data_IF_426271826370
#
_entry.id   IF_426271826370
#
_cell.length_a   1.000
_cell.length_b   1.000
_cell.length_c   1.000
_cell.angle_alpha   90.00
_cell.angle_beta   90.00
_cell.angle_gamma   90.00
#
_symmetry.space_group_name_H-M   'P 1'
#
loop_
_entity.id
_entity.type
_entity.pdbx_description
1 polymer ?
#
# COMPACT_ATOMS: atom_id res chain seq x y z
N UNK A 1 5.07 -43.65 20.61
CA UNK A 1 5.45 -42.89 19.88
C UNK A 1 4.95 -41.97 19.32
N UNK A 2 4.55 -40.69 19.51
CA UNK A 2 4.27 -39.54 18.47
C UNK A 2 4.74 -38.46 17.92
N UNK A 3 4.73 -38.99 16.77
CA UNK A 3 5.94 -38.09 16.10
C UNK A 3 5.16 -36.39 15.91
N UNK A 4 6.26 -35.46 16.94
CA UNK A 4 5.94 -34.14 17.11
C UNK A 4 6.08 -33.75 15.34
N UNK A 5 5.38 -33.14 14.61
CA UNK A 5 5.14 -33.03 13.56
C UNK A 5 5.42 -30.79 14.01
N UNK A 6 6.98 -30.69 13.94
CA UNK A 6 7.03 -29.42 13.56
C UNK A 6 6.32 -28.49 13.09
N UNK A 7 5.31 -28.16 12.99
CA UNK A 7 4.79 -27.43 12.37
C UNK A 7 5.40 -25.78 12.16
N UNK A 8 5.94 -25.89 11.11
CA UNK A 8 6.92 -24.31 10.45
C UNK A 8 5.69 -23.36 11.16
N UNK A 9 6.10 -22.49 11.85
CA UNK A 9 4.92 -21.32 11.44
C UNK A 9 4.49 -20.77 10.61
N UNK A 10 3.64 -21.16 10.03
CA UNK A 10 2.85 -20.67 8.95
C UNK A 10 3.28 -18.45 8.78
N UNK A 11 4.00 -18.40 7.95
CA UNK A 11 5.10 -16.84 7.79
C UNK A 11 4.03 -15.90 6.59
N UNK A 12 3.53 -15.09 6.94
CA UNK A 12 2.72 -13.46 6.43
C UNK A 12 4.08 -12.88 6.26
N UNK A 13 4.72 -12.44 5.07
CA UNK A 13 5.80 -11.39 5.31
C UNK A 13 4.74 -9.85 4.24
N UNK A 14 5.22 -9.09 5.08
CA UNK A 14 5.04 -7.98 4.45
C UNK A 14 6.40 -6.62 4.12
N UNK A 15 6.11 -6.09 3.26
CA UNK A 15 7.02 -5.22 2.85
C UNK A 15 6.47 -3.83 1.78
N UNK A 16 6.99 -2.74 2.54
CA UNK A 16 6.60 -1.32 1.67
C UNK A 16 7.95 -1.30 0.71
N UNK A 17 8.03 -1.41 -0.34
CA UNK A 17 9.63 -1.37 -1.54
C UNK A 17 9.79 -0.06 -1.64
N UNK A 18 8.22 0.87 -1.24
CA UNK A 18 8.40 2.23 -1.62
C UNK A 18 6.91 2.66 -1.68
N UNK A 19 6.93 4.13 -1.05
CA UNK A 19 5.84 5.12 -0.35
C UNK A 19 5.92 6.18 -1.70
N UNK A 20 5.09 6.90 -1.99
CA UNK A 20 5.46 8.30 -2.34
C UNK A 20 5.29 8.97 -3.68
N UNK A 21 4.82 9.66 -3.76
CA UNK A 21 4.71 10.05 -5.71
C UNK A 21 5.52 10.23 -6.69
N UNK A 22 7.22 9.22 -6.44
CA UNK A 22 7.61 9.03 -7.24
C UNK A 22 7.61 7.44 -7.61
N UNK A 23 6.45 6.83 -6.74
CA UNK A 23 6.49 5.09 -6.84
C UNK A 23 6.26 4.92 -6.10
N UNK A 24 5.52 4.07 -5.77
CA UNK A 24 4.46 2.94 -4.79
C UNK A 24 4.94 1.59 -5.29
N UNK A 25 5.34 0.72 -4.46
CA UNK A 25 5.15 -0.57 -4.34
C UNK A 25 5.42 -1.34 -3.02
N UNK A 26 4.11 -2.66 -2.43
CA UNK A 26 4.58 -3.00 -1.83
C UNK A 26 4.29 -4.80 -1.92
N UNK A 27 4.94 -5.69 -0.89
CA UNK A 27 5.02 -7.11 -1.56
C UNK A 27 4.21 -7.83 -0.09
N UNK A 28 3.17 -8.51 -0.46
CA UNK A 28 2.94 -9.74 0.44
C UNK A 28 2.82 -10.82 0.17
N UNK A 29 3.83 -11.40 0.74
CA UNK A 29 3.75 -12.73 0.44
C UNK A 29 4.18 -13.83 1.61
N UNK A 30 3.05 -14.97 1.45
CA UNK A 30 3.03 -16.04 2.15
C UNK A 30 3.99 -17.36 2.04
N UNK A 31 4.06 -18.40 2.57
CA UNK A 31 4.88 -19.54 1.74
C UNK A 31 4.56 -19.71 0.15
N UNK A 32 2.79 -20.03 0.00
CA UNK A 32 2.88 -20.13 -1.17
C UNK A 32 2.35 -19.45 -2.33
N UNK A 33 1.92 -17.96 -1.71
CA UNK A 33 1.53 -17.29 -2.41
C UNK A 33 2.08 -15.74 -2.28
N UNK A 34 2.73 -15.12 -3.71
CA UNK A 34 3.00 -13.99 -3.83
C UNK A 34 2.53 -12.92 -4.35
N UNK A 35 2.34 -11.54 -3.70
CA UNK A 35 1.46 -10.32 -4.39
C UNK A 35 2.35 -9.08 -4.26
N UNK A 36 2.11 -8.90 -5.42
CA UNK A 36 2.99 -6.94 -5.57
C UNK A 36 1.79 -6.41 -5.69
N UNK A 37 1.74 -5.04 -4.66
CA UNK A 37 0.53 -3.93 -4.39
C UNK A 37 1.20 -2.78 -4.99
N UNK A 38 1.08 -2.55 -6.10
CA UNK A 38 1.20 -0.88 -7.37
C UNK A 38 2.41 -1.81 -7.99
N UNK A 39 2.87 -0.73 -8.77
CA UNK A 39 3.94 -1.18 -9.65
C UNK A 39 4.40 0.31 -10.37
N UNK A 40 4.51 1.02 -9.63
CA UNK A 40 5.01 2.18 -9.81
C UNK A 40 6.49 2.69 -9.74
N UNK A 41 7.22 1.79 -9.69
CA UNK A 41 8.65 1.65 -9.76
C UNK A 41 9.17 0.96 -11.21
N UNK A 42 9.83 1.00 -12.00
CA UNK A 42 10.92 0.11 -12.75
C UNK A 42 11.24 -0.73 -12.21
N UNK A 43 10.94 -2.49 -13.16
CA UNK A 43 11.35 -3.66 -13.05
C UNK A 43 12.99 -3.52 -12.00
N UNK A 44 14.17 -2.83 -12.73
CA UNK A 44 15.25 -2.74 -12.03
C UNK A 44 15.15 -2.21 -10.69
N UNK A 45 14.31 -0.89 -10.48
CA UNK A 45 14.33 -0.22 -9.30
C UNK A 45 13.46 -1.63 -8.20
N UNK A 46 12.68 -1.80 -8.43
CA UNK A 46 11.63 -2.80 -7.99
C UNK A 46 13.00 -4.26 -7.37
N UNK A 47 13.83 -4.46 -8.57
CA UNK A 47 15.10 -5.86 -8.15
C UNK A 47 15.93 -5.22 -7.39
N UNK A 48 16.19 -4.03 -7.33
CA UNK A 48 17.30 -3.49 -6.28
C UNK A 48 16.56 -3.19 -4.95
N UNK A 49 15.29 -2.78 -4.63
CA UNK A 49 14.54 -3.19 -3.50
C UNK A 49 14.31 -4.10 -2.81
N UNK A 50 14.10 -5.08 -3.45
CA UNK A 50 14.01 -7.31 -3.39
C UNK A 50 15.47 -7.03 -2.78
N UNK A 51 16.64 -7.10 -3.57
CA UNK A 51 17.75 -7.66 -2.88
C UNK A 51 18.15 -6.35 -1.65
N UNK A 52 17.96 -5.38 -1.93
CA UNK A 52 18.33 -5.06 -0.27
C UNK A 52 17.02 -5.21 0.87
N UNK A 53 16.35 -6.03 0.83
CA UNK A 53 15.30 -6.82 1.93
C UNK A 53 16.04 -8.00 2.00
N UNK A 54 16.93 -8.92 1.19
CA UNK A 54 17.90 -9.95 1.47
C UNK A 54 16.94 -10.85 0.82
N UNK A 55 15.91 -10.40 -0.39
CA UNK A 55 15.31 -11.03 -1.61
C UNK A 55 16.25 -11.42 -2.71
N UNK A 56 15.91 -12.74 -3.09
CA UNK A 56 16.48 -12.61 -4.57
C UNK A 56 15.38 -12.40 -5.87
N UNK A 57 15.50 -11.06 -6.62
CA UNK A 57 14.70 -10.38 -7.49
C UNK A 57 14.08 -11.20 -8.19
N UNK A 58 14.81 -12.26 -8.87
CA UNK A 58 14.21 -13.16 -10.02
C UNK A 58 13.48 -14.28 -9.52
N UNK A 59 14.23 -14.90 -8.32
CA UNK A 59 12.87 -15.61 -7.66
C UNK A 59 11.87 -15.00 -7.57
N UNK A 60 11.99 -13.97 -6.88
CA UNK A 60 10.21 -13.16 -6.84
C UNK A 60 9.90 -13.09 -7.85
N UNK A 61 10.55 -12.74 -9.09
CA UNK A 61 9.43 -11.75 -10.33
C UNK A 61 8.99 -13.47 -10.88
N UNK A 62 9.83 -14.16 -10.44
CA UNK A 62 8.92 -15.88 -10.99
C UNK A 62 7.98 -16.43 -10.70
N UNK A 63 8.30 -16.10 -9.14
CA UNK A 63 7.24 -16.50 -8.07
C UNK A 63 5.69 -15.94 -7.91
N UNK A 64 5.85 -14.26 -8.83
CA UNK A 64 4.49 -13.65 -8.66
C UNK A 64 3.19 -14.15 -8.98
N UNK A 65 2.47 -14.17 -8.22
CA UNK A 65 0.98 -14.84 -8.50
C UNK A 65 -0.07 -14.25 -9.04
N UNK A 66 0.23 -12.45 -8.53
CA UNK A 66 -0.69 -11.50 -9.02
C UNK A 66 0.25 -10.45 -8.76
N UNK A 67 -0.47 -9.02 -9.93
CA UNK A 67 -0.21 -7.65 -9.35
C UNK A 67 -1.57 -6.67 -9.05
N UNK A 68 -1.63 -6.30 -7.68
CA UNK A 68 -2.89 -5.20 -7.59
C UNK A 68 -2.59 -4.31 -7.77
N UNK A 69 -3.74 -3.49 -8.65
CA UNK A 69 -3.13 -2.06 -8.98
C UNK A 69 -4.47 -0.99 -8.34
N UNK A 70 -4.14 0.05 -7.42
CA UNK A 70 -5.18 0.51 -6.56
C UNK A 70 -5.57 1.47 -7.17
N UNK A 71 -5.52 2.31 -8.35
CA UNK A 71 -5.42 3.13 -9.48
C UNK A 71 -4.73 3.74 -10.64
N UNK A 72 -5.07 4.73 -10.98
CA UNK A 72 -4.62 4.11 -12.82
C UNK A 72 -3.03 5.67 -12.61
N UNK A 73 -3.03 6.44 -11.48
CA UNK A 73 -1.69 7.07 -11.13
C UNK A 73 -0.30 6.86 -11.75
N UNK A 74 0.25 7.41 -12.21
CA UNK A 74 1.61 7.14 -12.22
C UNK A 74 2.86 6.88 -12.05
N UNK A 75 2.76 7.11 -10.64
CA UNK A 75 3.31 6.60 -9.36
C UNK A 75 2.80 5.39 -8.50
N UNK A 76 1.91 4.86 -9.05
CA UNK A 76 0.95 3.61 -8.65
C UNK A 76 1.55 2.55 -9.88
N UNK A 77 1.64 3.26 -11.87
CA UNK A 77 1.73 1.94 -12.83
C UNK A 77 2.68 2.43 -13.88
N UNK A 78 3.65 3.09 -13.47
CA UNK A 78 4.83 3.37 -14.45
C UNK A 78 5.26 2.50 -14.88
N UNK A 79 5.58 1.66 -13.68
CA UNK A 79 6.81 0.20 -14.65
C UNK A 79 5.57 -1.07 -14.61
N UNK A 80 4.17 -0.58 -14.91
CA UNK A 80 3.19 -2.17 -15.13
C UNK A 80 3.50 -2.60 -16.26
N UNK A 81 3.64 -1.26 -17.44
CA UNK A 81 3.45 -2.51 -18.96
C UNK A 81 5.11 -3.12 -19.41
N UNK A 82 5.99 -2.71 -18.27
CA UNK A 82 7.15 -3.22 -18.40
C UNK A 82 7.15 -4.61 -17.61
N UNK A 83 6.45 -4.86 -16.41
CA UNK A 83 6.31 -5.80 -15.77
C UNK A 83 5.22 -7.21 -16.55
N UNK A 84 4.44 -6.59 -17.35
CA UNK A 84 3.24 -6.84 -18.01
C UNK A 84 3.84 -7.60 -19.25
N UNK A 85 4.95 -6.97 -20.16
CA UNK A 85 5.61 -7.54 -21.15
C UNK A 85 6.62 -8.30 -20.62
N UNK A 86 7.02 -8.73 -19.25
CA UNK A 86 7.88 -9.57 -18.61
C UNK A 86 8.05 -11.06 -19.28
N UNK A 87 8.64 -11.85 -19.76
CA UNK A 87 8.06 -13.52 -19.86
C UNK A 87 8.94 -13.74 -18.82
N UNK A 88 9.27 -13.20 -17.73
CA UNK A 88 9.95 -14.17 -16.06
C UNK A 88 8.66 -13.76 -15.21
N UNK A 89 7.76 -12.85 -15.31
CA UNK A 89 6.48 -12.02 -14.61
C UNK A 89 5.68 -13.11 -15.07
N UNK A 90 4.85 -13.87 -14.91
CA UNK A 90 3.76 -15.12 -15.09
C UNK A 90 2.39 -14.33 -14.08
N UNK A 91 2.67 -13.47 -13.09
CA UNK A 91 1.82 -12.68 -12.15
C UNK A 91 0.53 -12.24 -13.06
N UNK A 92 -1.06 -12.61 -12.46
CA UNK A 92 -2.39 -12.20 -13.35
C UNK A 92 -2.02 -10.89 -12.40
N UNK A 93 -2.78 -9.50 -13.45
CA UNK A 93 -2.96 -8.12 -13.45
C UNK A 93 -4.71 -7.97 -12.68
N UNK A 94 -4.62 -7.84 -12.19
CA UNK A 94 -5.64 -7.31 -11.24
C UNK A 94 -5.79 -5.66 -10.73
N UNK A 95 -7.23 -5.05 -11.31
CA UNK A 95 -7.44 -3.88 -11.29
C UNK A 95 -9.27 -3.90 -11.34
N UNK A 96 -9.82 -2.65 -11.13
CA UNK A 96 -11.50 -1.88 -11.38
C UNK A 96 -11.25 -2.21 -12.68
N UNK A 97 -12.93 -2.47 -13.21
CA UNK A 97 -12.75 -2.58 -14.79
C UNK A 97 -12.64 -1.25 -14.99
N UNK A 98 -13.20 -0.32 -14.31
CA UNK A 98 -13.23 1.20 -14.91
C UNK A 98 -11.46 2.11 -14.67
N UNK A 99 -10.51 1.33 -14.10
CA UNK A 99 -9.09 1.73 -14.24
C UNK A 99 -8.28 1.13 -15.18
N UNK A 100 -9.02 -0.34 -15.78
CA UNK A 100 -8.09 -0.78 -16.50
C UNK A 100 -8.10 -0.06 -18.06
N UNK A 101 -9.26 0.50 -18.51
CA UNK A 101 -9.06 1.23 -19.59
C UNK A 101 -8.01 2.70 -19.63
N UNK A 102 -7.50 3.10 -18.68
CA UNK A 102 -6.72 4.38 -18.44
C UNK A 102 -5.25 3.68 -18.42
N UNK A 103 -5.45 2.43 -18.02
CA UNK A 103 -3.38 2.11 -18.24
C UNK A 103 -3.13 2.14 -19.55
N UNK A 104 -2.30 2.99 -19.98
CA UNK A 104 -1.49 3.09 -20.99
C UNK A 104 -0.46 1.85 -21.48
N UNK A 105 -0.91 0.71 -21.53
CA UNK A 105 -0.46 -0.70 -22.16
C UNK A 105 0.94 -0.06 -22.92
N UNK A 106 1.04 0.86 -23.89
CA UNK A 106 1.53 0.72 -25.15
C UNK A 106 0.69 -0.08 -26.10
N UNK A 107 1.78 -0.92 -27.29
CA UNK A 107 1.15 -1.30 -27.85
C UNK A 107 0.25 -2.58 -28.21
N UNK A 108 0.52 -3.53 -27.04
CA UNK A 108 -0.29 -4.59 -26.58
C UNK A 108 -0.63 -4.34 -24.91
N UNK A 109 -2.06 -4.81 -24.71
CA UNK A 109 -2.22 -5.18 -23.74
C UNK A 109 -2.04 -6.53 -23.04
N UNK A 110 -1.68 -6.86 -21.39
CA UNK A 110 -1.04 -7.87 -21.40
C UNK A 110 -2.40 -9.31 -21.39
N UNK A 111 -1.80 -9.84 -21.85
CA UNK A 111 -2.73 -11.39 -21.81
C UNK A 111 -3.69 -12.23 -20.60
N UNK A 112 -2.67 -11.43 -19.27
CA UNK A 112 -3.47 -12.32 -17.72
C UNK A 112 -4.16 -10.48 -17.11
N UNK A 113 -4.84 -10.12 -17.25
CA UNK A 113 -5.35 -9.03 -16.73
C UNK A 113 -7.21 -9.55 -16.41
N UNK A 114 -7.26 -9.75 -15.30
CA UNK A 114 -8.51 -9.74 -14.71
C UNK A 114 -9.31 -8.36 -14.07
N UNK A 115 -10.40 -8.00 -14.17
CA UNK A 115 -10.83 -7.00 -13.76
C UNK A 115 -12.20 -7.31 -12.30
N UNK A 116 -12.19 -6.33 -11.85
CA UNK A 116 -13.19 -6.37 -10.68
C UNK A 116 -14.15 -5.37 -10.70
N UNK A 117 -15.08 -5.21 -9.50
CA UNK A 117 -15.45 -4.07 -9.30
C UNK A 117 -14.90 -3.27 -8.17
N UNK A 118 -15.12 -2.33 -7.83
CA UNK A 118 -14.79 -1.68 -6.20
C UNK A 118 -15.23 -2.26 -5.33
N UNK A 119 -15.04 -3.08 -4.14
CA UNK A 119 -15.83 -3.50 -3.15
C UNK A 119 -16.10 -5.03 -2.99
N UNK A 120 -15.34 -5.52 -4.38
CA UNK A 120 -15.05 -7.01 -4.48
C UNK A 120 -14.03 -7.70 -3.60
N UNK A 121 -13.96 -9.33 -3.27
CA UNK A 121 -13.84 -9.88 -2.64
C UNK A 121 -13.06 -10.71 -3.55
N UNK A 122 -11.96 -10.89 -3.81
CA UNK A 122 -10.91 -11.55 -4.70
C UNK A 122 -10.12 -13.09 -3.90
N UNK A 123 -9.59 -14.39 -4.30
CA UNK A 123 -8.87 -15.08 -3.69
C UNK A 123 -7.62 -15.33 -5.31
N UNK A 124 -6.40 -14.88 -4.02
CA UNK A 124 -4.98 -15.28 -4.70
C UNK A 124 -4.58 -16.50 -4.08
N UNK A 125 -4.65 -17.34 -4.15
CA UNK A 125 -3.59 -18.19 -3.84
C UNK A 125 -4.38 -18.79 -2.12
N UNK A 126 -3.54 -18.31 -0.92
CA UNK A 126 -4.46 -18.66 0.25
C UNK A 126 -4.41 -17.25 0.75
N UNK A 127 -4.43 -15.69 -0.41
CA UNK A 127 -4.56 -15.12 0.51
C UNK A 127 -6.00 -14.24 0.04
N UNK A 128 -6.94 -13.95 1.10
CA UNK A 128 -8.21 -13.38 0.38
C UNK A 128 -7.75 -11.93 0.38
N UNK A 129 -8.35 -10.97 -0.27
CA UNK A 129 -8.04 -9.92 -0.82
C UNK A 129 -9.80 -9.08 -0.62
N UNK A 130 -9.68 -8.38 -0.10
CA UNK A 130 -11.29 -7.24 0.01
C UNK A 130 -10.81 -5.81 -0.37
N UNK A 131 -11.17 -5.55 -1.40
CA UNK A 131 -11.21 -4.11 -2.10
C UNK A 131 -11.94 -2.98 -1.72
N UNK A 132 -12.10 -1.88 -1.33
CA UNK A 132 -12.97 -0.85 -0.95
C UNK A 132 -12.64 0.20 -1.37
N UNK A 133 -13.87 0.95 -2.05
CA UNK A 133 -13.36 2.82 -2.46
C UNK A 133 -12.76 3.39 -1.35
N UNK A 134 -11.72 4.19 -2.26
CA UNK A 134 -11.52 5.57 -1.29
C UNK A 134 -11.46 6.54 -1.90
N UNK A 135 -11.73 7.98 -1.25
CA UNK A 135 -12.09 9.20 -1.82
C UNK A 135 -10.55 9.54 -2.56
N UNK A 136 -10.25 9.55 -3.71
CA UNK A 136 -9.27 10.36 -4.16
C UNK A 136 -9.65 10.83 -5.52
N UNK A 137 -8.85 11.45 -6.43
CA UNK A 137 -9.01 12.30 -7.64
C UNK A 137 -8.63 11.26 -9.02
N UNK A 138 -9.03 9.85 -8.73
CA UNK A 138 -8.83 8.68 -9.46
C UNK A 138 -9.91 8.27 -10.57
N UNK A 139 -10.01 7.23 -11.09
CA UNK A 139 -11.47 7.22 -12.22
C UNK A 139 -12.08 6.00 -11.21
N UNK A 140 -11.54 4.97 -10.69
CA UNK A 140 -12.41 4.16 -9.55
C UNK A 140 -10.83 3.58 -8.47
N UNK A 141 -10.84 4.51 -7.30
CA UNK A 141 -9.63 4.34 -6.63
C UNK A 141 -9.73 3.26 -5.57
N UNK A 142 -8.95 2.17 -5.61
CA UNK A 142 -9.59 1.36 -3.79
C UNK A 142 -8.12 0.93 -3.30
N UNK A 143 -8.57 0.65 -2.03
CA UNK A 143 -7.42 0.27 -0.62
C UNK A 143 -8.15 -1.53 -1.10
N UNK A 144 -6.75 -1.82 -0.24
CA UNK A 144 -7.03 -3.31 0.11
C UNK A 144 -6.84 -3.98 1.25
N UNK A 145 -7.48 -4.49 1.86
CA UNK A 145 -7.40 -5.38 3.15
C UNK A 145 -6.75 -7.23 2.61
N UNK A 146 -6.27 -7.49 3.17
CA UNK A 146 -5.46 -9.04 2.83
C UNK A 146 -5.77 -9.71 4.17
N UNK A 147 -6.29 -10.72 4.19
CA UNK A 147 -6.24 -12.25 4.80
C UNK A 147 -5.97 -13.27 4.34
N UNK A 148 -4.82 -13.68 5.42
CA UNK A 148 -3.85 -14.88 5.16
C UNK A 148 -3.35 -15.64 6.69
N UNK A 149 -3.90 -16.62 6.67
CA UNK A 149 -3.41 -17.39 8.02
C UNK A 149 -3.76 -16.75 9.32
N UNK A 150 -4.96 -15.96 9.10
CA UNK A 150 -5.12 -15.57 10.57
C UNK A 150 -4.60 -13.90 10.85
N UNK A 151 -3.80 -13.10 9.93
CA UNK A 151 -3.30 -12.39 9.55
C UNK A 151 -4.26 -11.30 9.03
N UNK A 152 -4.04 -10.37 8.99
CA UNK A 152 -4.74 -9.31 8.00
C UNK A 152 -4.01 -7.58 8.05
N UNK A 153 -4.17 -7.71 6.84
CA UNK A 153 -3.35 -6.13 6.80
C UNK A 153 -3.98 -5.63 5.74
N UNK A 154 -4.07 -4.49 6.08
CA UNK A 154 -4.84 -2.94 5.13
C UNK A 154 -3.84 -2.20 4.62
N UNK A 155 -4.38 -1.78 3.38
CA UNK A 155 -3.59 -0.65 2.29
C UNK A 155 -4.42 0.47 2.50
N UNK A 156 -4.31 1.89 2.69
CA UNK A 156 -5.23 2.86 2.41
C UNK A 156 -3.97 4.07 2.30
N UNK A 157 -4.30 4.02 0.85
CA UNK A 157 -3.05 5.56 0.78
C UNK A 157 -4.04 6.35 -0.50
N UNK A 158 -3.79 7.56 -1.14
CA UNK A 158 -4.32 8.43 -2.04
C UNK A 158 -5.62 8.69 -1.22
N UNK A 159 -5.89 9.35 -0.07
CA UNK A 159 -7.16 9.24 0.04
C UNK A 159 -7.43 10.81 0.82
N UNK A 160 -8.35 11.65 0.71
CA UNK A 160 -8.69 12.91 1.15
C UNK A 160 -8.82 13.05 2.58
N UNK A 161 -9.70 11.99 2.70
CA UNK A 161 -10.07 11.82 4.25
C UNK A 161 -10.40 10.22 4.83
N UNK A 162 -11.03 9.62 5.81
CA UNK A 162 -11.21 8.37 5.77
C UNK A 162 -12.53 8.49 6.15
N UNK A 163 -13.37 8.01 5.34
CA UNK A 163 -14.90 7.78 5.54
C UNK A 163 -15.49 6.63 6.46
N UNK A 164 -16.75 6.52 7.10
CA UNK A 164 -16.56 5.29 8.30
C UNK A 164 -16.59 3.63 7.11
N UNK A 165 -17.09 3.49 5.51
CA UNK A 165 -17.07 2.63 5.15
C UNK A 165 -15.20 2.28 5.14
N UNK A 166 -14.17 3.20 5.02
CA UNK A 166 -12.88 3.20 4.84
C UNK A 166 -12.71 2.70 6.15
N UNK A 167 -13.08 3.12 6.93
CA UNK A 167 -12.72 2.96 8.79
C UNK A 167 -13.43 1.34 8.96
N UNK A 168 -14.16 1.19 8.19
CA UNK A 168 -14.85 -0.38 8.47
C UNK A 168 -13.62 -1.47 8.22
N UNK A 169 -12.86 -1.56 6.57
CA UNK A 169 -11.97 -2.19 6.52
C UNK A 169 -10.92 -1.96 7.32
N UNK A 170 -10.63 -1.02 7.73
CA UNK A 170 -9.26 -0.93 8.39
C UNK A 170 -9.08 -1.48 9.83
N UNK A 171 -10.25 -2.02 10.62
CA UNK A 171 -10.64 -2.30 11.85
C UNK A 171 -9.82 -3.59 12.02
N UNK A 172 -9.07 -4.03 13.06
CA UNK A 172 -8.51 -5.58 13.35
C UNK A 172 -7.65 -5.74 12.18
N UNK A 173 -7.15 -4.86 11.97
CA UNK A 173 -5.59 -5.09 10.88
C UNK A 173 -4.24 -5.53 12.11
N UNK A 174 -3.42 -6.61 11.94
CA UNK A 174 -2.46 -6.62 12.98
C UNK A 174 -1.30 -5.64 11.85
N UNK A 175 -1.54 -5.24 10.61
CA UNK A 175 -0.63 -4.34 9.97
C UNK A 175 -1.72 -2.99 9.21
N UNK A 176 -1.23 -1.80 9.23
CA UNK A 176 -1.88 -0.98 8.55
C UNK A 176 -0.95 -0.06 7.90
N UNK A 177 -0.88 -0.20 6.64
CA UNK A 177 -0.31 1.03 5.96
C UNK A 177 -1.18 2.41 5.43
N UNK A 178 -1.05 3.53 6.52
CA UNK A 178 -1.77 4.44 5.66
C UNK A 178 -0.93 5.62 5.34
N UNK A 179 -2.01 6.55 4.76
CA UNK A 179 -1.25 7.70 4.14
C UNK A 179 -1.00 8.78 5.69
N UNK A 180 -0.23 9.40 4.96
CA UNK A 180 -0.01 10.98 5.57
C UNK A 180 1.40 11.38 4.72
N UNK A 181 0.41 12.23 3.89
CA UNK A 181 1.16 12.83 2.71
C UNK A 181 1.78 14.58 2.99
N UNK A 182 0.68 15.83 3.96
CA UNK A 182 1.28 16.71 3.99
C UNK A 182 0.67 17.04 5.34
N UNK A 183 1.82 17.95 5.97
CA UNK A 183 1.69 19.01 6.90
C UNK A 183 1.02 20.14 6.55
N UNK A 184 0.12 20.78 7.16
CA UNK A 184 -1.17 21.80 6.69
C UNK A 184 -0.61 23.14 6.37
N UNK A 185 0.44 23.61 7.39
CA UNK A 185 1.23 24.72 7.08
C UNK A 185 2.81 24.74 6.35
N UNK A 186 3.30 23.66 6.39
CA UNK A 186 4.50 23.17 5.20
C UNK A 186 3.66 23.49 3.78
N UNK A 187 2.37 22.98 3.66
CA UNK A 187 2.36 22.95 2.36
C UNK A 187 1.26 24.70 1.78
N UNK A 188 1.14 25.40 2.88
CA UNK A 188 1.01 26.96 2.60
C UNK A 188 1.62 27.25 2.11
N UNK A 189 2.62 27.36 3.06
CA UNK A 189 3.77 27.89 2.31
C UNK A 189 4.88 27.45 1.44
N UNK A 190 4.64 26.30 1.23
CA UNK A 190 5.52 25.46 -0.02
C UNK A 190 5.69 25.58 -1.32
N UNK A 191 6.30 25.31 -1.97
CA UNK A 191 6.01 25.89 -3.12
C UNK A 191 5.07 25.56 -4.60
N UNK A 192 4.70 24.69 -4.28
CA UNK A 192 3.51 24.18 -4.92
C UNK A 192 2.05 25.21 -5.35
N UNK A 193 1.95 25.85 -6.43
CA UNK A 193 0.97 26.23 -7.33
C UNK A 193 -0.41 26.43 -6.34
N UNK A 194 -1.23 27.45 -6.16
CA UNK A 194 -2.83 27.52 -5.33
C UNK A 194 -3.22 26.57 -5.85
N UNK A 195 -3.48 26.37 -6.76
CA UNK A 195 -4.60 25.40 -7.42
C UNK A 195 -4.14 23.71 -7.09
N UNK A 196 -2.90 23.28 -7.29
CA UNK A 196 -2.22 22.20 -6.36
C UNK A 196 -2.25 22.44 -5.06
N UNK A 197 -2.33 23.43 -4.05
CA UNK A 197 -2.60 23.03 -2.87
C UNK A 197 -3.69 23.17 -2.50
N UNK A 198 -4.63 23.46 -3.09
CA UNK A 198 -6.16 23.28 -2.88
C UNK A 198 -6.54 21.74 -3.74
N UNK A 199 -5.98 21.12 -4.59
CA UNK A 199 -6.37 19.30 -4.85
C UNK A 199 -5.69 18.80 -3.61
N UNK A 200 -5.03 19.08 -3.28
CA UNK A 200 -4.38 18.63 -2.22
C UNK A 200 -4.76 17.95 -1.17
N UNK A 201 -5.12 19.39 -0.67
CA UNK A 201 -5.86 19.69 0.57
C UNK A 201 -7.41 19.57 0.29
N UNK A 202 -7.87 18.68 -0.66
CA UNK A 202 -9.57 18.45 -0.95
C UNK A 202 -9.83 17.30 -0.38
N UNK A 203 -11.43 16.56 -0.41
CA UNK A 203 -11.78 15.78 0.14
C UNK A 203 -11.63 14.53 -0.89
N UNK A 204 -10.82 14.51 -2.18
CA UNK A 204 -10.08 14.00 -2.88
C UNK A 204 -9.11 13.82 -3.27
N UNK A 205 -8.13 14.48 -2.51
CA UNK A 205 -6.81 15.08 -3.02
C UNK A 205 -6.32 13.78 -1.60
N UNK A 206 -5.06 14.43 -0.96
CA UNK A 206 -4.35 12.92 0.01
C UNK A 206 -4.64 13.57 1.17
N UNK A 207 -4.41 12.68 2.32
CA UNK A 207 -4.51 12.57 3.78
C UNK A 207 -3.64 13.58 4.64
N UNK A 208 -3.87 15.18 5.06
CA UNK A 208 -2.83 15.49 5.99
C UNK A 208 -2.63 15.00 7.32
N UNK A 209 -1.42 15.59 7.86
CA UNK A 209 -0.83 14.85 9.31
C UNK A 209 -2.10 14.66 9.68
N UNK A 210 -2.76 16.29 10.51
CA UNK A 210 -3.50 16.17 11.27
C UNK A 210 -5.25 15.42 10.87
N UNK A 211 -5.40 15.11 9.93
CA UNK A 211 -6.46 13.60 9.71
C UNK A 211 -6.41 12.42 9.87
N UNK A 212 -4.78 12.28 10.08
CA UNK A 212 -4.04 11.11 10.40
C UNK A 212 -4.30 10.92 11.76
N UNK A 213 -3.44 11.82 12.40
CA UNK A 213 -3.77 11.93 14.02
C UNK A 213 -4.79 11.91 14.46
N UNK A 214 -5.82 12.66 13.96
CA UNK A 214 -7.27 12.42 14.40
C UNK A 214 -7.82 10.74 14.21
N UNK A 215 -7.38 10.48 13.19
CA UNK A 215 -7.90 8.84 12.97
C UNK A 215 -7.33 7.84 14.04
N UNK A 216 -6.01 8.05 14.20
CA UNK A 216 -5.46 7.22 15.67
C UNK A 216 -5.67 7.88 16.84
N UNK A 217 -5.85 8.80 16.95
CA UNK A 217 -6.41 9.37 18.50
C UNK A 217 -7.79 9.04 18.63
N UNK A 218 -8.91 8.40 17.45
CA UNK A 218 -9.97 8.19 17.57
C UNK A 218 -10.62 6.89 17.53
N UNK A 219 -10.19 6.41 15.98
CA UNK A 219 -10.98 5.37 15.43
C UNK A 219 -9.60 3.92 15.17
N UNK A 220 -8.27 4.32 15.55
CA UNK A 220 -7.24 3.18 14.82
C UNK A 220 -7.57 2.01 16.11
N UNK A 221 -8.02 0.79 15.73
CA UNK A 221 -8.65 -0.41 16.40
C UNK A 221 -6.94 -0.45 17.33
N UNK A 222 -7.23 -1.07 18.22
CA UNK A 222 -6.32 -1.48 19.14
C UNK A 222 -6.02 -2.85 18.79
N UNK A 223 -6.58 -3.66 18.21
CA UNK A 223 -5.52 -4.60 17.41
C UNK A 223 -4.42 -4.20 16.80
N UNK A 224 -4.13 -3.30 16.34
CA UNK A 224 -3.40 -2.82 15.24
C UNK A 224 -2.10 -2.99 16.13
N UNK A 225 -0.97 -3.56 15.88
CA UNK A 225 -0.19 -4.17 16.13
C UNK A 225 1.18 -3.70 15.06
N UNK A 226 1.17 -3.06 14.00
CA UNK A 226 2.19 -2.36 13.28
C UNK A 226 1.13 -1.30 12.57
N UNK A 227 1.80 -0.24 12.54
CA UNK A 227 1.16 1.24 11.80
C UNK A 227 2.37 1.66 10.88
N UNK A 228 1.88 1.58 9.84
CA UNK A 228 3.08 1.84 8.60
C UNK A 228 2.63 3.06 8.16
N UNK A 229 2.96 4.73 8.38
CA UNK A 229 2.46 5.61 7.75
C UNK A 229 3.51 6.23 6.46
N UNK A 230 3.03 6.43 5.19
CA UNK A 230 3.28 6.13 4.17
C UNK A 230 2.94 7.47 3.17
N UNK A 231 3.17 7.14 1.66
CA UNK A 231 2.83 8.16 0.90
C UNK A 231 2.93 9.42 1.07
N UNK A 232 4.24 10.01 2.07
CA UNK A 232 4.64 11.17 2.27
C UNK A 232 5.13 12.55 1.24
N UNK A 233 4.79 13.73 1.37
CA UNK A 233 5.07 14.15 0.12
C UNK A 233 6.36 15.11 0.54
N UNK A 234 7.45 14.97 -0.41
CA UNK A 234 8.79 15.19 -0.54
C UNK A 234 8.82 17.00 0.25
N UNK A 235 8.20 17.52 -0.69
CA UNK A 235 8.20 19.16 -0.32
C UNK A 235 7.31 19.46 0.70
N UNK A 236 6.11 18.99 0.99
CA UNK A 236 4.93 19.61 1.93
C UNK A 236 4.77 18.65 3.23
N UNK A 237 6.10 17.82 3.58
CA UNK A 237 6.20 17.48 4.79
C UNK A 237 7.36 16.90 5.38
N UNK A 238 7.64 16.39 6.35
CA UNK A 238 8.94 15.57 7.56
C UNK A 238 8.44 14.54 7.79
N UNK A 239 9.68 13.55 7.69
CA UNK A 239 9.25 12.16 8.58
C UNK A 239 9.31 12.27 10.11
N UNK A 240 10.12 13.42 10.37
CA UNK A 240 10.13 13.92 11.71
C UNK A 240 8.62 14.65 12.53
N UNK A 241 7.92 14.90 11.58
CA UNK A 241 6.74 15.37 12.20
C UNK A 241 5.98 14.93 11.88
N UNK A 242 5.45 13.57 10.95
CA UNK A 242 4.72 12.40 10.91
C UNK A 242 5.03 11.35 12.18
N UNK A 243 6.11 11.83 12.60
CA UNK A 243 6.78 10.49 13.26
C UNK A 243 5.98 11.16 15.04
N UNK A 244 6.34 12.28 14.88
CA UNK A 244 6.13 13.21 16.22
C UNK A 244 4.42 12.82 16.42
N UNK A 245 3.89 13.49 15.53
CA UNK A 245 1.77 13.69 15.52
C UNK A 245 1.46 12.09 15.71
N UNK A 246 2.10 11.14 15.20
CA UNK A 246 1.72 9.86 15.21
C UNK A 246 1.50 9.52 16.74
N UNK A 247 3.30 9.52 17.38
CA UNK A 247 3.25 8.83 18.57
C UNK A 247 2.83 9.27 19.50
N UNK A 248 2.40 10.90 19.89
CA UNK A 248 1.57 11.71 20.35
C UNK A 248 -0.74 11.22 19.99
N UNK A 249 -0.50 10.86 19.45
CA UNK A 249 -1.57 10.15 19.06
C UNK A 249 -2.19 8.98 20.17
N UNK A 250 -0.99 8.00 19.36
CA UNK A 250 -0.75 6.24 19.76
C UNK A 250 -0.80 6.58 21.37
N UNK A 251 -0.11 7.16 22.26
CA UNK A 251 0.10 7.83 23.64
C UNK A 251 -0.56 7.98 24.24
N UNK A 252 -1.62 9.05 23.63
CA UNK A 252 -2.79 9.67 24.32
C UNK A 252 -3.60 8.62 24.52
N UNK A 253 -3.42 7.90 24.02
CA UNK A 253 -4.80 6.29 23.77
C UNK A 253 -4.09 5.47 24.59
N UNK A 254 -3.07 4.95 25.04
CA UNK A 254 -2.00 3.94 25.28
C UNK A 254 -2.08 3.10 24.78
N UNK A 255 -1.92 3.25 23.15
CA UNK A 255 -1.66 1.97 22.15
C UNK A 255 -0.26 1.37 22.59
N UNK A 256 -0.30 -0.02 21.84
CA UNK A 256 1.09 -0.45 21.80
C UNK A 256 1.60 -0.60 20.97
N UNK A 257 0.57 0.15 19.87
CA UNK A 257 1.37 -0.16 17.87
C UNK A 257 2.65 0.46 18.19
N UNK A 258 3.17 -0.19 17.04
CA UNK A 258 4.73 -0.07 16.24
C UNK A 258 4.52 0.79 15.41
N UNK A 259 5.10 1.91 15.58
CA UNK A 259 5.22 3.17 14.45
C UNK A 259 6.26 2.58 13.70
N UNK A 260 6.39 3.09 11.81
CA UNK A 260 7.26 2.79 11.24
C UNK A 260 6.65 4.14 9.82
N UNK A 261 7.83 4.77 9.55
CA UNK A 261 7.38 5.50 8.66
C UNK A 261 8.12 5.11 7.44
N UNK A 262 7.28 4.84 5.82
CA UNK A 262 7.69 4.45 4.84
C UNK A 262 8.42 5.85 4.21
N UNK A 263 9.63 5.08 3.49
CA UNK A 263 10.28 5.61 2.64
C UNK A 263 9.97 5.66 1.12
N UNK A 264 10.18 6.95 0.25
CA UNK A 264 10.37 6.92 -1.02
C UNK A 264 11.52 6.07 -1.80
N UNK A 265 12.48 6.17 -1.20
CA UNK A 265 13.67 5.48 -1.73
C UNK A 265 14.37 4.83 -1.11
N UNK A 266 13.55 3.62 0.04
CA UNK A 266 14.53 2.51 0.99
C UNK A 266 13.47 1.60 0.89
N UNK A 267 13.30 0.21 1.03
CA UNK A 267 11.91 -0.55 1.31
C UNK A 267 11.72 -0.24 3.45
N UNK A 268 10.40 -0.03 3.81
CA UNK A 268 10.41 -1.01 5.17
C UNK A 268 11.38 -1.62 5.57
N UNK A 269 11.23 -2.17 6.58
CA UNK A 269 11.63 -3.76 7.46
C UNK A 269 10.67 -4.09 6.77
N UNK A 270 11.08 -6.09 6.62
CA UNK A 270 10.11 -6.89 6.17
C UNK A 270 9.44 -7.77 7.55
N UNK A 271 7.91 -7.17 7.81
CA UNK A 271 7.20 -7.51 8.57
C UNK A 271 6.83 -9.36 8.29
N UNK A 272 6.90 -9.62 9.91
CA UNK A 272 6.72 -11.07 9.47
C UNK A 272 5.71 -11.30 11.03
N UNK A 273 4.89 -12.55 10.47
CA UNK A 273 3.58 -12.68 11.62
C UNK A 273 3.71 -14.21 11.20
#
# INVERSE_FOLDING_TARGET
MYSEESGEAAIVKFCVLASGSSGNAALLATENTCVLVDAGLSMRELGKRLASIGEDPERIFERLDAILITHEHCDHVSGLPVLARSKKIRATIHMTHLTAPAIDWGETAPGRLETFQAGAALQIGDIEVQSFTIPHDAIDPVGFAFEAQGVRIAIATDLGYIPESVKFHLRRTDLLLLEANHDLDMLKVGPYPWAVKQRVMSRVGHLSNLVMSDYLEQDLDAATCQLVLGHLSQQNNHPAIVHMMATQALDGRGLHTRLSIASQHRPSAVFQF
#
